data_IF_944377638632
#
_entry.id   IF_944377638632
#
_cell.length_a   1.000
_cell.length_b   1.000
_cell.length_c   1.000
_cell.angle_alpha   90.00
_cell.angle_beta   90.00
_cell.angle_gamma   90.00
#
_symmetry.space_group_name_H-M   'P 1'
#
loop_
_entity.id
_entity.type
_entity.pdbx_description
1 polymer ?
#
# COMPACT_ATOMS: atom_id res chain seq x y z
N UNK A 1 -13.78 -13.79 12.18
CA UNK A 1 -12.66 -11.96 12.76
C UNK A 1 -12.26 -12.04 11.11
N UNK A 2 -11.73 -10.50 11.15
CA UNK A 2 -11.45 -9.82 10.18
C UNK A 2 -9.56 -9.28 10.66
N UNK A 3 -8.52 -9.35 9.70
CA UNK A 3 -7.26 -9.18 10.55
C UNK A 3 -6.80 -8.32 8.81
N UNK A 4 -6.35 -7.23 9.78
CA UNK A 4 -5.69 -6.26 8.60
C UNK A 4 -4.41 -5.77 9.01
N UNK A 5 -3.63 -5.62 7.73
CA UNK A 5 -1.80 -5.73 7.96
C UNK A 5 -1.68 -4.58 7.34
N UNK A 6 -1.25 -3.53 7.87
CA UNK A 6 -1.03 -2.35 7.41
C UNK A 6 0.48 -1.44 7.59
N UNK A 7 0.71 -0.28 7.07
CA UNK A 7 2.49 0.21 7.27
C UNK A 7 2.22 1.78 8.10
N UNK A 8 2.93 1.43 9.03
CA UNK A 8 2.66 2.85 10.53
C UNK A 8 3.29 3.97 10.08
N UNK A 9 3.43 4.54 8.96
CA UNK A 9 4.07 5.57 8.56
C UNK A 9 3.96 6.65 7.51
N UNK A 10 2.56 6.66 7.14
CA UNK A 10 1.96 7.52 6.08
C UNK A 10 0.96 7.65 6.42
N UNK A 11 0.03 9.14 6.32
CA UNK A 11 -1.81 8.68 5.99
C UNK A 11 -1.98 8.32 4.81
N UNK A 12 -1.91 7.04 4.60
CA UNK A 12 -3.06 6.14 3.70
C UNK A 12 -4.19 6.12 4.66
N UNK A 13 -4.55 6.54 5.69
CA UNK A 13 -6.18 6.42 6.22
C UNK A 13 -7.34 6.11 5.66
N UNK A 14 -6.98 6.53 4.20
CA UNK A 14 -8.41 5.79 3.39
C UNK A 14 -7.86 4.38 2.70
N UNK A 15 -7.35 3.60 3.16
CA UNK A 15 -7.23 2.19 2.17
C UNK A 15 -7.92 1.58 3.45
N UNK A 16 -7.22 1.93 4.77
CA UNK A 16 -7.62 1.20 5.79
C UNK A 16 -8.87 1.31 6.64
N UNK A 17 -9.72 2.87 6.08
CA UNK A 17 -10.96 3.46 6.21
C UNK A 17 -11.93 2.28 5.42
N UNK A 18 -12.37 2.07 4.28
CA UNK A 18 -12.72 0.86 3.79
C UNK A 18 -13.04 -0.32 4.70
N UNK A 19 -12.20 -1.37 5.33
CA UNK A 19 -11.73 -1.80 6.18
C UNK A 19 -12.95 -1.80 7.76
N UNK A 20 -12.66 -0.23 8.46
CA UNK A 20 -13.05 0.08 9.49
C UNK A 20 -14.80 -0.07 9.39
N UNK A 21 -15.44 1.01 7.85
CA UNK A 21 -16.71 0.99 7.35
C UNK A 21 -17.07 -0.26 7.66
N UNK A 22 -16.43 -1.54 6.99
CA UNK A 22 -17.12 -2.38 6.36
C UNK A 22 -17.15 -3.88 8.00
N UNK A 23 -16.29 -3.15 9.20
CA UNK A 23 -17.03 -3.66 10.53
C UNK A 23 -17.65 -3.27 11.14
N UNK A 24 -17.57 -1.53 11.09
CA UNK A 24 -18.69 -0.67 11.92
C UNK A 24 -19.94 -1.51 11.46
N UNK A 25 -20.43 -1.28 9.90
CA UNK A 25 -21.68 -1.62 9.22
C UNK A 25 -22.09 -3.05 9.58
N UNK A 26 -21.38 -4.30 10.25
CA UNK A 26 -21.64 -5.98 10.11
C UNK A 26 -21.50 -5.99 11.68
N UNK A 27 -22.52 -6.08 12.81
CA UNK A 27 -23.11 -6.51 14.10
C UNK A 27 -21.90 -7.80 13.82
N UNK A 28 -21.29 -8.38 14.34
CA UNK A 28 -20.73 -9.54 14.73
C UNK A 28 -19.34 -10.21 14.28
N UNK A 29 -18.87 -9.01 13.27
CA UNK A 29 -17.65 -9.12 12.72
C UNK A 29 -15.83 -8.37 13.28
N UNK A 30 -15.52 -9.09 14.28
CA UNK A 30 -14.62 -8.28 15.14
C UNK A 30 -13.19 -7.98 14.48
N UNK A 31 -12.60 -7.13 14.35
CA UNK A 31 -11.46 -6.30 13.73
C UNK A 31 -10.23 -6.45 14.08
N UNK A 32 -9.00 -6.66 14.18
CA UNK A 32 -7.92 -6.37 14.56
C UNK A 32 -7.04 -5.75 13.14
N UNK A 33 -6.15 -4.69 13.98
CA UNK A 33 -5.51 -4.23 12.94
C UNK A 33 -3.78 -4.50 13.30
N UNK A 34 -2.36 -4.93 12.81
CA UNK A 34 -1.50 -5.28 12.76
C UNK A 34 -0.74 -4.66 12.09
N UNK A 35 0.15 -3.58 12.99
CA UNK A 35 1.61 -3.21 11.78
C UNK A 35 2.38 -4.33 11.06
N UNK A 36 2.35 -4.09 9.76
CA UNK A 36 3.70 -4.90 9.32
C UNK A 36 4.98 -4.76 9.65
N UNK A 37 5.29 -3.86 10.17
CA UNK A 37 7.05 -3.16 10.38
C UNK A 37 6.81 -3.77 11.79
N UNK A 38 6.02 -3.82 12.77
CA UNK A 38 6.14 -4.17 14.22
C UNK A 38 5.78 -6.06 14.18
N UNK A 39 5.75 -7.00 13.35
CA UNK A 39 4.68 -8.22 13.14
C UNK A 39 5.22 -8.93 11.94
N UNK A 40 6.91 -8.82 11.48
CA UNK A 40 7.43 -9.64 10.25
C UNK A 40 7.23 -11.05 10.49
N UNK A 41 7.00 -12.02 11.63
CA UNK A 41 6.60 -13.08 11.42
C UNK A 41 4.92 -13.75 10.78
N UNK A 42 3.90 -12.27 11.65
CA UNK A 42 3.06 -12.41 10.76
C UNK A 42 2.78 -12.53 9.41
N UNK A 43 3.87 -11.16 8.51
CA UNK A 43 3.83 -11.01 7.45
C UNK A 43 4.47 -12.13 6.49
N UNK A 44 5.36 -12.95 6.84
CA UNK A 44 5.79 -14.38 6.24
C UNK A 44 4.51 -14.99 5.93
N UNK A 45 3.55 -15.24 6.66
CA UNK A 45 2.44 -16.41 6.01
C UNK A 45 1.54 -15.60 5.19
N UNK A 46 2.00 -14.15 4.98
CA UNK A 46 1.30 -13.62 3.82
C UNK A 46 2.25 -12.84 2.67
N UNK A 47 2.84 -13.65 2.44
CA UNK A 47 3.97 -13.25 1.20
C UNK A 47 3.29 -13.40 -0.12
N UNK A 48 2.95 -12.01 -0.61
CA UNK A 48 2.61 -12.08 -1.71
C UNK A 48 3.15 -13.02 -3.11
N UNK A 49 3.10 -13.71 -3.63
CA UNK A 49 4.12 -14.47 -4.83
C UNK A 49 4.89 -15.37 -3.60
N UNK A 50 4.74 -15.68 -2.72
CA UNK A 50 6.30 -16.38 -1.79
C UNK A 50 7.30 -14.80 -1.79
N UNK A 51 7.42 -13.72 -1.89
CA UNK A 51 8.33 -13.28 -1.91
C UNK A 51 8.26 -11.65 -1.08
N UNK A 52 7.47 -11.09 -1.85
CA UNK A 52 7.01 -9.52 -1.41
C UNK A 52 6.19 -9.66 -0.15
N UNK A 53 6.41 -8.79 0.45
CA UNK A 53 5.47 -8.37 1.46
C UNK A 53 4.69 -7.33 1.81
N UNK A 54 3.85 -7.25 0.54
CA UNK A 54 2.96 -6.28 -0.01
C UNK A 54 1.77 -5.91 1.33
N UNK A 55 1.08 -4.94 1.17
CA UNK A 55 -0.01 -4.30 1.63
C UNK A 55 -0.80 -3.56 0.63
N UNK A 56 -2.16 -3.17 1.09
CA UNK A 56 -2.43 -4.17 2.33
C UNK A 56 -2.66 -5.68 2.46
N UNK A 57 -2.75 -6.50 3.50
CA UNK A 57 -2.93 -7.67 3.53
C UNK A 57 -4.50 -7.49 4.55
N UNK A 58 -5.59 -8.34 4.17
CA UNK A 58 -7.21 -8.53 4.79
C UNK A 58 -6.81 -10.23 4.68
N UNK A 59 -7.24 -11.00 5.86
CA UNK A 59 -7.53 -12.05 6.02
C UNK A 59 -8.97 -12.30 6.89
N UNK A 60 -9.78 -13.06 6.36
CA UNK A 60 -10.76 -13.19 7.23
C UNK A 60 -11.00 -14.63 7.55
N UNK A 61 -11.42 -14.49 8.79
CA UNK A 61 -10.95 -16.11 9.61
C UNK A 61 -12.73 -16.42 10.26
N UNK A 62 -12.67 -17.67 9.74
CA UNK A 62 -14.08 -17.75 10.28
C UNK A 62 -14.70 -18.33 12.28
N UNK A 63 -15.03 -18.49 12.96
CA UNK A 63 -15.72 -18.99 14.39
C UNK A 63 -14.48 -19.73 15.32
N UNK A 64 -14.04 -20.88 14.51
CA UNK A 64 -13.20 -21.90 14.54
C UNK A 64 -11.41 -21.35 13.99
N UNK A 65 -11.28 -20.18 14.12
CA UNK A 65 -9.96 -19.14 13.58
C UNK A 65 -9.35 -20.19 12.28
N UNK A 66 -10.16 -20.58 11.49
CA UNK A 66 -9.48 -21.18 9.89
C UNK A 66 -10.02 -20.17 9.51
N UNK A 67 -8.63 -19.52 8.41
CA UNK A 67 -8.73 -18.76 7.57
C UNK A 67 -9.57 -19.41 6.13
N UNK A 68 -10.75 -18.59 6.02
CA UNK A 68 -11.66 -18.35 4.78
C UNK A 68 -11.15 -17.65 3.25
N UNK A 69 -10.76 -16.57 3.75
CA UNK A 69 -9.88 -15.84 2.47
C UNK A 69 -9.01 -14.85 2.76
N UNK A 70 -8.15 -14.81 1.96
CA UNK A 70 -6.98 -13.58 1.96
C UNK A 70 -7.35 -12.49 0.91
N UNK A 71 -7.33 -11.59 0.98
CA UNK A 71 -6.73 -10.42 0.35
C UNK A 71 -5.41 -9.28 0.37
N UNK A 72 -4.28 -10.18 -0.55
CA UNK A 72 -3.33 -9.63 -1.36
C UNK A 72 -3.03 -8.10 -1.96
N UNK A 73 -2.60 -7.12 -1.65
CA UNK A 73 -2.58 -6.56 -2.47
C UNK A 73 -3.81 -6.25 -3.69
N UNK A 74 -4.01 -5.08 -4.28
CA UNK A 74 -4.56 -4.60 -5.51
C UNK A 74 -4.86 -6.11 -6.70
N UNK A 75 -5.65 -6.08 -7.15
CA UNK A 75 -5.53 -7.14 -8.40
C UNK A 75 -4.96 -7.03 -9.10
N UNK A 76 -4.32 -7.66 -10.18
CA UNK A 76 -3.16 -7.44 -11.09
C UNK A 76 -3.83 -6.65 -12.30
N UNK A 77 -4.91 -6.68 -12.84
CA UNK A 77 -5.35 -5.95 -13.90
C UNK A 77 -5.67 -4.60 -13.51
N UNK A 78 -5.86 -4.03 -12.36
CA UNK A 78 -6.14 -2.88 -11.75
C UNK A 78 -4.87 -2.46 -11.48
N UNK A 79 -3.61 -3.34 -11.25
CA UNK A 79 -2.19 -2.67 -11.39
C UNK A 79 -1.77 -2.63 -12.83
N UNK A 80 -1.99 -3.41 -13.73
CA UNK A 80 -1.86 -3.11 -15.16
C UNK A 80 -2.28 -1.69 -15.76
N UNK A 81 -3.78 -1.63 -15.47
CA UNK A 81 -4.51 -0.08 -16.08
C UNK A 81 -3.32 0.99 -15.13
N UNK A 82 -3.19 0.96 -14.14
CA UNK A 82 -2.60 2.22 -13.33
C UNK A 82 -0.92 2.46 -13.89
N UNK A 83 -0.60 1.28 -14.22
CA UNK A 83 0.95 1.44 -14.63
C UNK A 83 0.52 1.72 -16.31
N UNK A 84 -0.25 1.25 -17.22
CA UNK A 84 -0.72 2.08 -17.97
C UNK A 84 -0.07 3.28 -18.30
N UNK A 85 -1.68 3.79 -17.22
CA UNK A 85 -1.85 5.24 -17.14
C UNK A 85 -0.57 6.04 -16.61
N UNK A 86 0.24 5.50 -15.68
CA UNK A 86 1.28 5.94 -15.12
C UNK A 86 2.58 6.45 -16.51
N UNK A 87 2.54 4.96 -17.41
CA UNK A 87 3.48 4.76 -18.48
C UNK A 87 3.14 6.27 -19.29
N UNK A 88 2.11 6.37 -19.92
CA UNK A 88 1.36 7.44 -20.70
C UNK A 88 1.64 8.55 -20.28
N UNK A 89 1.54 9.23 -18.63
CA UNK A 89 1.85 10.27 -17.99
C UNK A 89 3.38 10.63 -18.60
N UNK A 90 4.19 9.39 -18.46
CA UNK A 90 5.71 9.57 -18.36
C UNK A 90 6.12 9.64 -19.61
N UNK A 91 5.31 9.18 -20.63
CA UNK A 91 5.66 9.38 -22.01
C UNK A 91 5.26 10.90 -22.33
N UNK A 92 4.11 11.23 -22.25
CA UNK A 92 3.47 12.86 -22.15
C UNK A 92 4.50 13.95 -21.47
N UNK A 93 5.47 13.46 -20.35
CA UNK A 93 6.15 14.52 -19.82
C UNK A 93 7.29 14.69 -21.00
N UNK A 94 7.61 16.32 -21.14
CA UNK A 94 8.48 16.48 -22.39
C UNK A 94 9.42 16.34 -21.45
N UNK A 95 10.62 15.69 -22.30
CA UNK A 95 12.26 15.71 -21.39
C UNK A 95 13.05 17.07 -21.39
N UNK A 96 12.86 17.88 -21.99
CA UNK A 96 12.89 19.52 -21.55
C UNK A 96 12.17 20.10 -20.09
N UNK A 97 10.89 19.48 -19.53
CA UNK A 97 10.39 19.86 -18.23
C UNK A 97 10.85 18.93 -17.28
N UNK A 98 11.55 17.83 -17.70
CA UNK A 98 12.06 17.17 -16.74
C UNK A 98 13.59 17.59 -16.61
N UNK A 99 14.23 18.04 -17.74
CA UNK A 99 15.28 18.95 -17.39
C UNK A 99 15.60 20.31 -16.81
N UNK A 100 14.62 20.92 -16.52
CA UNK A 100 14.10 22.40 -16.04
C UNK A 100 13.87 21.88 -14.64
N UNK A 101 13.46 20.89 -13.81
CA UNK A 101 13.22 20.34 -12.46
C UNK A 101 14.29 20.00 -12.28
N UNK A 102 15.36 19.14 -12.91
CA UNK A 102 16.36 19.14 -12.39
C UNK A 102 17.45 19.82 -11.86
N UNK A 103 17.29 21.00 -12.91
CA UNK A 103 18.48 22.32 -12.70
C UNK A 103 18.10 22.72 -11.89
N UNK A 104 16.41 23.44 -11.54
CA UNK A 104 16.29 23.46 -10.19
C UNK A 104 16.32 22.98 -9.47
N UNK A 105 16.53 21.32 -8.97
CA UNK A 105 16.98 20.66 -7.65
C UNK A 105 18.29 20.80 -7.78
N UNK A 106 19.15 20.93 -8.64
CA UNK A 106 21.04 20.69 -8.51
C UNK A 106 20.98 22.10 -7.95
N UNK A 107 20.42 23.38 -8.49
CA UNK A 107 20.79 24.91 -7.95
C UNK A 107 20.32 24.85 -6.40
N UNK A 108 18.84 24.46 -6.25
CA UNK A 108 18.41 24.25 -4.13
C UNK A 108 19.67 23.66 -3.86
N UNK A 109 20.14 22.40 -3.97
CA UNK A 109 21.37 21.71 -3.01
C UNK A 109 22.12 22.45 -3.53
N UNK A 110 22.64 23.13 -4.18
CA UNK A 110 23.91 24.04 -4.08
C UNK A 110 23.94 25.20 -3.30
N UNK A 111 22.47 25.95 -3.23
CA UNK A 111 22.43 26.60 -2.33
C UNK A 111 22.29 26.56 -0.77
N UNK A 112 21.90 25.18 -0.80
CA UNK A 112 21.77 24.57 0.44
C UNK A 112 23.25 24.25 1.06
N UNK A 113 24.59 23.67 0.42
CA UNK A 113 25.90 23.79 0.46
C UNK A 113 26.65 24.97 0.61
N UNK A 114 25.92 25.90 0.48
CA UNK A 114 26.71 26.87 0.14
C UNK A 114 26.95 27.93 1.57
N UNK A 115 25.71 27.56 2.33
CA UNK A 115 25.36 28.48 3.82
C UNK A 115 25.99 27.39 4.79
#
# INVERSE_FOLDING_TARGET
MLLAISRSRTPQVSTNQASICLTEGVPGIEMRVFLRDKNPDLMDQYLNQGIYRSIPVFAFFDEQMNEVTRFIKRPPKVTEQIEAKMLAVRRALPAEKALKWRQTVVDEVRGLLKA
#
